data_IF_746064147980
#
_entry.id   IF_746064147980
#
_cell.length_a   1.000
_cell.length_b   1.000
_cell.length_c   1.000
_cell.angle_alpha   90.00
_cell.angle_beta   90.00
_cell.angle_gamma   90.00
#
_symmetry.space_group_name_H-M   'P 1'
#
loop_
_entity.id
_entity.type
_entity.pdbx_description
1 polymer ?
#
# COMPACT_ATOMS: atom_id res chain seq x y z
N UNK A 1 -12.59 -5.47 27.01
CA UNK A 1 -11.90 -4.46 26.51
C UNK A 1 -11.19 -5.31 25.06
N UNK A 2 -11.61 -5.26 24.05
CA UNK A 2 -10.98 -6.18 23.23
C UNK A 2 -10.22 -4.96 22.06
N UNK A 3 -8.89 -4.86 23.00
CA UNK A 3 -7.86 -3.95 21.54
C UNK A 3 -7.31 -5.27 20.60
N UNK A 4 -7.61 -5.24 19.41
CA UNK A 4 -7.45 -6.01 18.59
C UNK A 4 -6.07 -5.19 17.93
N UNK A 5 -4.96 -5.54 18.23
CA UNK A 5 -3.62 -5.38 17.24
C UNK A 5 -3.48 -6.56 16.03
N UNK A 6 -3.84 -5.68 15.02
CA UNK A 6 -3.93 -6.81 13.56
C UNK A 6 -3.06 -5.94 12.92
N UNK A 7 -1.76 -7.09 11.87
CA UNK A 7 -1.02 -6.86 11.42
C UNK A 7 -1.70 -7.23 9.55
N UNK A 8 -2.13 -6.08 9.16
CA UNK A 8 -2.06 -6.26 7.48
C UNK A 8 -1.59 -6.49 6.63
N UNK A 9 -1.29 -7.43 5.82
CA UNK A 9 -0.09 -7.59 4.78
C UNK A 9 -0.81 -6.97 3.42
N UNK A 10 -0.38 -6.00 2.87
CA UNK A 10 -0.85 -5.81 1.67
C UNK A 10 -0.07 -6.27 0.57
N UNK A 11 -0.62 -7.19 -0.38
CA UNK A 11 0.22 -7.47 -1.85
C UNK A 11 -0.22 -6.67 -2.89
N UNK A 12 0.78 -6.01 -3.58
CA UNK A 12 0.47 -4.91 -4.77
C UNK A 12 1.01 -5.50 -5.92
N UNK A 13 0.38 -5.89 -6.80
CA UNK A 13 1.13 -6.46 -8.49
C UNK A 13 1.73 -4.94 -8.92
N UNK A 14 2.94 -5.01 -9.46
CA UNK A 14 3.96 -4.03 -9.68
C UNK A 14 3.52 -3.37 -10.62
N UNK A 15 2.82 -2.53 -10.42
CA UNK A 15 2.69 -1.36 -11.46
C UNK A 15 2.31 0.18 -10.68
N UNK A 16 3.51 0.66 -10.23
CA UNK A 16 3.72 2.34 -9.87
C UNK A 16 2.53 2.29 -8.35
N UNK A 17 3.20 2.79 -7.25
CA UNK A 17 2.71 3.65 -6.31
C UNK A 17 1.29 3.30 -6.33
N UNK A 18 0.71 2.63 -5.35
CA UNK A 18 -0.91 2.97 -4.44
C UNK A 18 -0.45 3.13 -3.36
N UNK A 19 -0.15 4.47 -2.83
CA UNK A 19 -0.52 5.17 -1.70
C UNK A 19 -1.92 4.86 -1.31
N UNK A 20 -1.92 4.19 -0.16
CA UNK A 20 -3.44 3.84 0.46
C UNK A 20 -3.66 5.11 1.10
N UNK A 21 -4.13 6.45 0.91
CA UNK A 21 -4.80 6.74 2.10
C UNK A 21 -6.25 6.83 2.05
N UNK A 22 -6.29 6.67 3.69
CA UNK A 22 -7.76 6.78 4.08
C UNK A 22 -8.13 7.66 3.93
N UNK A 23 -8.73 8.52 3.53
CA UNK A 23 -9.88 9.66 3.97
C UNK A 23 -10.57 9.19 5.09
N UNK A 24 -10.22 10.04 6.08
CA UNK A 24 -11.06 10.33 7.55
C UNK A 24 -12.79 11.43 6.84
N UNK A 25 -13.53 10.62 7.47
CA UNK A 25 -14.73 11.65 7.21
C UNK A 25 -15.23 13.11 7.65
N UNK A 26 -14.27 13.79 7.96
CA UNK A 26 -13.93 15.32 8.48
C UNK A 26 -13.51 16.28 7.27
N UNK A 27 -13.35 15.99 6.11
CA UNK A 27 -12.71 16.95 5.30
C UNK A 27 -13.56 16.70 4.28
N UNK A 28 -14.07 17.74 3.38
CA UNK A 28 -14.65 17.84 2.46
C UNK A 28 -13.47 17.74 1.13
N UNK A 29 -13.65 16.75 0.43
CA UNK A 29 -12.50 16.46 -1.11
C UNK A 29 -11.09 17.34 -0.71
N UNK A 30 -10.31 16.54 0.07
CA UNK A 30 -8.60 16.75 -0.07
C UNK A 30 -8.22 16.32 -0.93
N UNK A 31 -7.74 16.44 -2.25
CA UNK A 31 -7.38 15.93 -3.44
C UNK A 31 -5.57 15.84 -3.55
N UNK A 32 -4.83 14.93 -2.41
CA UNK A 32 -3.43 15.64 -2.40
C UNK A 32 -2.68 15.42 -3.42
N UNK A 33 -2.17 16.02 -4.14
CA UNK A 33 -1.49 15.74 -5.23
C UNK A 33 0.50 15.97 -5.65
N UNK A 34 0.97 16.44 -4.41
CA UNK A 34 2.28 17.22 -4.76
C UNK A 34 3.06 16.26 -3.90
N UNK A 35 3.53 14.97 -3.55
CA UNK A 35 4.23 14.36 -3.08
C UNK A 35 4.80 12.84 -3.35
N UNK A 36 4.44 13.00 -4.89
CA UNK A 36 4.99 11.67 -5.73
C UNK A 36 6.15 12.46 -6.98
N UNK A 37 7.41 12.06 -6.46
CA UNK A 37 8.61 12.23 -7.13
C UNK A 37 9.24 13.59 -7.40
N UNK A 38 10.41 13.97 -6.87
CA UNK A 38 10.96 15.02 -7.32
C UNK A 38 12.73 14.13 -7.04
N UNK A 39 13.08 13.42 -7.69
CA UNK A 39 14.63 13.13 -7.34
C UNK A 39 14.71 14.99 -7.79
N UNK A 40 15.59 15.61 -7.10
CA UNK A 40 16.19 16.65 -7.14
C UNK A 40 17.18 16.73 -7.90
N UNK A 41 17.48 16.90 -9.01
CA UNK A 41 18.08 17.01 -9.83
C UNK A 41 18.13 19.46 -10.27
N UNK A 42 19.13 19.50 -9.64
CA UNK A 42 19.28 20.99 -10.07
C UNK A 42 19.79 21.03 -11.36
N UNK A 43 19.17 21.55 -12.12
CA UNK A 43 19.09 22.31 -13.51
C UNK A 43 18.57 23.31 -13.33
N UNK A 44 19.16 24.20 -14.20
CA UNK A 44 19.08 26.20 -14.29
C UNK A 44 17.86 25.96 -14.51
N UNK A 45 17.02 26.91 -14.14
CA UNK A 45 15.76 27.74 -14.55
C UNK A 45 16.52 28.34 -15.99
N UNK A 46 15.58 28.09 -17.35
CA UNK A 46 15.47 28.73 -18.56
C UNK A 46 15.09 27.43 -19.40
N UNK A 47 13.69 28.36 -20.36
CA UNK A 47 12.99 27.29 -21.48
C UNK A 47 12.50 25.75 -21.28
N UNK A 48 11.44 25.87 -20.37
CA UNK A 48 10.63 24.86 -20.67
C UNK A 48 9.08 24.88 -21.11
N UNK A 49 8.81 25.21 -21.92
CA UNK A 49 7.47 25.47 -22.52
C UNK A 49 6.22 24.66 -21.76
N UNK A 50 5.56 24.98 -21.25
CA UNK A 50 4.42 24.74 -20.63
C UNK A 50 3.46 24.04 -21.98
N UNK A 51 3.78 22.27 -21.78
CA UNK A 51 2.93 22.01 -22.77
C UNK A 51 1.37 21.19 -21.41
N UNK A 52 0.79 22.09 -21.23
CA UNK A 52 -0.35 22.01 -20.48
C UNK A 52 -0.94 20.25 -20.76
N UNK A 53 -0.97 19.34 -19.86
CA UNK A 53 -1.58 18.46 -19.60
C UNK A 53 -3.14 18.59 -19.55
N UNK A 54 -4.03 18.24 -20.34
CA UNK A 54 -5.48 19.00 -20.24
C UNK A 54 -5.75 18.10 -19.45
N UNK A 55 -5.92 18.01 -18.27
CA UNK A 55 -6.96 17.82 -17.36
C UNK A 55 -7.92 18.79 -17.18
N UNK A 56 -8.81 18.03 -18.07
CA UNK A 56 -10.30 19.18 -18.31
C UNK A 56 -11.04 18.88 -16.73
N UNK A 57 -10.53 18.96 -15.53
CA UNK A 57 -11.10 19.36 -14.16
C UNK A 57 -10.33 20.92 -13.63
N UNK A 58 -11.29 21.36 -12.67
CA UNK A 58 -10.99 22.30 -11.92
C UNK A 58 -10.01 22.11 -11.20
N UNK A 59 -9.03 22.71 -10.73
CA UNK A 59 -7.74 23.11 -9.79
C UNK A 59 -8.02 22.87 -8.90
N UNK A 60 -7.73 22.43 -7.34
CA UNK A 60 -7.93 23.08 -6.28
C UNK A 60 -7.51 23.99 -6.12
N UNK A 61 -8.21 24.71 -5.23
CA UNK A 61 -7.65 26.08 -5.09
C UNK A 61 -6.25 26.55 -4.48
N UNK A 62 -5.62 27.69 -4.28
CA UNK A 62 -4.26 27.82 -3.59
C UNK A 62 -4.62 27.63 -1.96
N UNK A 63 -5.70 28.16 -1.34
CA UNK A 63 -5.77 27.65 0.25
C UNK A 63 -6.42 26.34 0.17
N UNK A 64 -7.08 25.35 -0.53
CA UNK A 64 -7.29 24.37 -0.28
C UNK A 64 -5.86 23.69 -0.32
N UNK A 65 -5.08 23.99 -1.16
CA UNK A 65 -3.54 23.32 -1.12
C UNK A 65 -2.75 23.45 -0.13
N UNK A 66 -2.72 24.98 0.65
CA UNK A 66 -2.48 25.03 1.54
C UNK A 66 -2.60 24.04 3.16
N UNK A 67 -3.82 24.13 3.28
CA UNK A 67 -5.01 23.20 4.21
C UNK A 67 -4.55 21.74 4.06
N UNK A 68 -4.14 21.36 2.80
CA UNK A 68 -3.90 20.05 2.76
C UNK A 68 -2.60 19.80 2.78
N UNK A 69 -1.67 20.68 2.74
CA UNK A 69 0.12 20.63 3.23
C UNK A 69 -0.52 20.69 4.78
N UNK A 70 -0.90 21.81 5.57
CA UNK A 70 -0.79 21.52 7.01
C UNK A 70 -1.69 20.53 7.46
N UNK A 71 -2.10 19.89 7.07
CA UNK A 71 -3.08 18.82 7.39
C UNK A 71 -2.00 17.28 6.85
N UNK A 72 -1.35 17.46 6.09
CA UNK A 72 -0.62 16.10 5.77
C UNK A 72 0.64 16.17 7.10
N UNK A 73 1.00 17.39 6.94
CA UNK A 73 2.19 17.33 8.32
C UNK A 73 2.09 16.82 9.66
N UNK A 74 0.66 17.58 9.80
CA UNK A 74 0.15 17.37 11.05
C UNK A 74 -0.09 15.67 11.35
N UNK A 75 -0.81 15.01 10.57
CA UNK A 75 -1.05 13.47 10.08
C UNK A 75 -0.33 12.78 9.73
N UNK A 76 0.92 12.81 8.96
CA UNK A 76 1.50 12.06 8.07
C UNK A 76 3.39 11.94 8.91
N UNK A 77 4.18 11.46 9.69
CA UNK A 77 5.34 11.41 9.83
C UNK A 77 6.31 10.46 8.73
N UNK A 78 7.04 11.56 7.63
CA UNK A 78 7.75 10.09 7.24
C UNK A 78 9.05 9.61 7.15
N UNK A 79 9.24 8.72 7.72
CA UNK A 79 10.67 8.50 8.09
C UNK A 79 11.51 8.14 6.42
N UNK A 80 12.24 8.97 6.47
CA UNK A 80 13.39 8.56 5.11
C UNK A 80 14.66 8.40 5.51
N UNK A 81 15.29 7.48 4.77
CA UNK A 81 16.98 7.27 5.18
C UNK A 81 17.45 8.27 4.04
N UNK A 82 18.19 9.27 4.55
CA UNK A 82 18.80 9.99 3.93
C UNK A 82 20.34 9.54 2.80
N UNK A 83 20.76 8.46 3.62
CA UNK A 83 21.92 7.94 3.32
C UNK A 83 21.62 6.89 2.55
N UNK A 84 22.76 6.98 1.26
CA UNK A 84 22.79 5.59 0.42
C UNK A 84 23.10 4.03 1.04
N UNK A 85 22.60 3.80 3.04
CA UNK A 85 22.65 2.74 3.36
C UNK A 85 20.47 2.64 3.09
N UNK A 86 20.76 1.20 2.99
CA UNK A 86 19.44 0.29 2.92
C UNK A 86 18.92 0.44 4.51
N UNK A 87 17.87 0.73 5.23
CA UNK A 87 17.35 1.11 6.28
C UNK A 87 17.10 -0.34 6.77
N UNK A 88 17.88 -0.64 8.09
CA UNK A 88 17.55 -1.85 8.84
C UNK A 88 16.41 -2.16 9.14
N UNK A 89 15.63 -3.13 9.58
CA UNK A 89 14.30 -3.41 10.06
C UNK A 89 13.98 -2.56 11.78
N UNK A 90 15.68 -2.95 12.71
CA UNK A 90 15.34 -2.33 13.99
C UNK A 90 15.35 -1.23 13.75
N UNK A 91 15.90 -0.33 12.54
CA UNK A 91 16.00 1.24 13.01
C UNK A 91 14.54 1.76 12.57
N UNK A 92 14.06 0.84 11.75
CA UNK A 92 12.57 1.33 11.38
C UNK A 92 12.01 1.21 12.53
N UNK A 93 11.75 0.12 12.96
CA UNK A 93 10.72 -0.09 13.99
C UNK A 93 11.19 0.56 15.64
N UNK A 94 12.54 0.83 15.94
CA UNK A 94 12.88 1.90 16.84
C UNK A 94 12.63 3.61 16.91
N UNK A 95 12.51 4.00 15.11
CA UNK A 95 11.86 5.20 14.67
C UNK A 95 10.57 5.58 14.90
N UNK A 96 9.75 4.38 14.66
CA UNK A 96 8.48 4.10 14.97
C UNK A 96 8.26 4.14 16.71
N UNK A 97 8.97 3.77 17.09
CA UNK A 97 8.72 3.67 18.39
C UNK A 97 9.11 5.22 19.49
N UNK A 98 9.40 5.78 18.87
CA UNK A 98 10.34 7.29 18.92
C UNK A 98 8.72 8.01 18.61
N UNK A 99 8.18 7.81 17.26
CA UNK A 99 6.86 8.63 16.82
C UNK A 99 5.94 8.07 17.48
N UNK A 100 5.37 6.64 18.23
CA UNK A 100 4.43 6.46 18.64
C UNK A 100 4.78 7.12 20.34
N UNK A 101 5.87 7.25 20.95
CA UNK A 101 6.00 7.67 22.31
C UNK A 101 5.66 9.12 21.91
N UNK A 102 6.28 10.22 21.09
CA UNK A 102 6.01 11.29 21.22
C UNK A 102 5.46 12.16 20.61
N UNK A 103 5.02 11.31 19.42
CA UNK A 103 3.19 12.08 18.73
C UNK A 103 1.96 11.04 19.04
N UNK A 104 2.43 9.83 19.37
CA UNK A 104 0.98 9.45 19.72
C UNK A 104 0.52 8.20 18.50
N UNK A 105 1.60 7.95 17.54
CA UNK A 105 1.79 7.21 15.86
C UNK A 105 0.66 5.96 16.61
N UNK A 106 -0.46 5.98 15.91
CA UNK A 106 -1.17 4.38 15.76
C UNK A 106 -1.09 3.61 14.74
N UNK A 107 -0.79 4.22 13.90
CA UNK A 107 -0.57 3.45 12.40
C UNK A 107 1.02 3.69 11.87
N UNK A 108 1.61 2.44 11.43
CA UNK A 108 3.14 2.17 10.46
C UNK A 108 2.80 1.39 9.38
N UNK A 109 3.60 2.48 8.01
CA UNK A 109 3.20 1.61 6.47
C UNK A 109 4.41 1.38 6.15
N UNK A 110 5.35 0.16 6.45
CA UNK A 110 6.36 -0.32 5.70
C UNK A 110 6.01 -0.75 4.37
N UNK A 111 6.15 0.15 3.46
CA UNK A 111 6.32 0.22 1.68
C UNK A 111 7.65 0.62 0.88
N UNK A 112 8.21 -0.54 -0.06
CA UNK A 112 7.76 -1.45 0.02
C UNK A 112 9.24 -2.58 0.31
N UNK A 113 8.48 -3.89 1.24
CA UNK A 113 9.58 -4.37 1.91
C UNK A 113 11.25 -4.79 1.80
N UNK A 114 10.85 -4.96 -0.01
CA UNK A 114 12.12 -4.93 -0.29
C UNK A 114 13.33 -4.22 -0.51
N UNK A 115 13.15 -2.81 0.32
CA UNK A 115 13.87 -1.93 -0.04
C UNK A 115 14.66 -2.10 1.28
N UNK A 116 13.99 -2.71 2.10
CA UNK A 116 14.60 -2.88 4.19
C UNK A 116 16.34 -3.55 3.73
N UNK A 117 16.98 -3.33 4.10
CA UNK A 117 18.52 -4.27 4.27
C UNK A 117 17.91 -5.54 4.25
N UNK A 118 18.50 -6.44 3.82
CA UNK A 118 18.67 -7.56 3.76
C UNK A 118 20.22 -8.51 4.00
N UNK A 119 20.87 -7.65 4.56
CA UNK A 119 21.90 -8.37 5.11
C UNK A 119 21.82 -9.73 5.75
N UNK A 120 21.97 -10.43 5.13
CA UNK A 120 21.44 -12.16 5.71
C UNK A 120 23.21 -12.78 6.21
N UNK A 121 23.18 -13.00 6.80
CA UNK A 121 24.22 -13.80 7.70
C UNK A 121 24.40 -14.75 6.71
N UNK A 122 25.66 -15.54 6.39
CA UNK A 122 25.89 -16.50 5.05
C UNK A 122 25.43 -17.65 5.78
N UNK A 123 24.70 -17.97 6.65
CA UNK A 123 24.12 -18.99 7.17
C UNK A 123 22.85 -19.10 7.62
N UNK A 124 22.11 -18.39 7.14
CA UNK A 124 20.70 -17.73 7.32
C UNK A 124 20.25 -17.71 5.78
N UNK A 125 18.85 -18.82 5.36
CA UNK A 125 17.90 -18.52 4.59
C UNK A 125 17.25 -17.36 4.27
N UNK A 126 16.96 -17.41 3.19
CA UNK A 126 15.55 -15.90 3.15
C UNK A 126 14.47 -16.46 3.83
N UNK A 127 13.85 -17.37 4.15
CA UNK A 127 12.78 -18.12 4.66
C UNK A 127 12.87 -16.99 6.23
N UNK A 128 13.98 -17.86 7.10
CA UNK A 128 14.11 -17.48 8.01
C UNK A 128 14.40 -16.13 8.38
N UNK A 129 14.82 -15.45 7.45
CA UNK A 129 15.59 -14.29 7.82
C UNK A 129 13.94 -13.23 8.28
N UNK A 130 12.98 -13.46 7.11
CA UNK A 130 11.87 -13.01 6.62
C UNK A 130 10.60 -13.73 8.01
N UNK A 131 11.27 -14.50 8.35
CA UNK A 131 10.59 -15.00 9.42
C UNK A 131 10.88 -14.46 11.05
N UNK A 132 11.59 -13.92 11.19
CA UNK A 132 12.50 -13.14 12.01
C UNK A 132 12.00 -11.78 11.88
N UNK A 133 12.13 -11.44 10.67
CA UNK A 133 11.38 -9.74 10.31
C UNK A 133 10.17 -9.99 10.58
N UNK A 134 9.25 -10.89 10.48
CA UNK A 134 7.78 -10.62 10.52
C UNK A 134 7.34 -10.36 12.29
N UNK A 135 8.26 -11.54 12.87
CA UNK A 135 8.12 -11.54 14.38
C UNK A 135 8.32 -10.19 15.10
N UNK A 136 9.07 -9.91 14.74
CA UNK A 136 10.15 -8.41 15.19
C UNK A 136 8.80 -7.30 15.35
N UNK A 137 8.22 -7.20 13.79
CA UNK A 137 7.08 -6.22 13.70
C UNK A 137 5.96 -6.53 14.18
N UNK A 138 5.70 -7.74 14.29
CA UNK A 138 4.33 -8.61 14.84
C UNK A 138 4.38 -8.07 16.16
N UNK A 139 5.08 -8.23 17.38
CA UNK A 139 6.07 -8.18 18.78
C UNK A 139 5.90 -6.45 18.74
N UNK A 140 6.71 -5.66 17.79
CA UNK A 140 5.98 -3.96 17.62
C UNK A 140 4.70 -3.61 18.36
N UNK A 141 3.85 -4.30 16.54
CA UNK A 141 2.53 -3.87 17.19
C UNK A 141 1.80 -4.40 18.34
N UNK A 142 2.30 -5.27 19.14
CA UNK A 142 1.13 -5.99 20.02
C UNK A 142 1.81 -5.24 20.93
N UNK A 143 3.04 -4.89 21.42
CA UNK A 143 3.76 -4.20 22.53
C UNK A 143 3.13 -2.53 22.34
N UNK A 144 3.24 -2.07 21.41
CA UNK A 144 2.86 -0.38 21.03
C UNK A 144 1.86 -0.06 20.97
N UNK A 145 0.75 -1.58 20.63
CA UNK A 145 -0.50 -1.17 20.79
C UNK A 145 -0.70 -0.62 18.73
N UNK A 146 0.04 -0.89 18.01
CA UNK A 146 0.05 0.22 16.38
C UNK A 146 -0.04 -0.84 15.69
N UNK A 147 -0.87 -0.60 14.68
CA UNK A 147 -1.56 -1.18 13.31
C UNK A 147 -0.59 -0.82 12.72
N UNK A 148 0.22 -2.30 11.82
CA UNK A 148 1.68 -1.94 10.86
C UNK A 148 0.78 -2.77 9.64
N UNK A 149 0.73 -2.03 8.60
CA UNK A 149 0.93 -1.89 6.83
C UNK A 149 2.11 -2.47 6.98
N UNK A 150 2.01 -3.71 6.26
CA UNK A 150 3.49 -4.00 5.25
C UNK A 150 3.10 -4.61 4.08
N UNK A 151 3.84 -4.54 3.00
CA UNK A 151 3.24 -4.07 1.74
C UNK A 151 4.28 -4.63 0.80
N UNK A 152 3.89 -5.66 0.29
CA UNK A 152 4.87 -7.11 0.16
C UNK A 152 4.55 -7.03 -1.51
N UNK A 153 5.57 -7.37 -2.46
CA UNK A 153 5.59 -7.41 -3.89
C UNK A 153 5.11 -9.05 -4.31
N UNK A 154 4.37 -9.53 -5.21
CA UNK A 154 4.40 -10.98 -5.61
C UNK A 154 6.07 -10.92 -6.65
N UNK A 155 5.66 -12.75 -6.61
CA UNK A 155 6.95 -12.53 -7.42
C UNK A 155 6.72 -12.65 -8.56
N UNK A 156 7.52 -12.10 -9.76
CA UNK A 156 7.31 -12.70 -11.14
C UNK A 156 6.58 -13.99 -11.79
N UNK A 157 5.26 -13.86 -11.92
CA UNK A 157 4.86 -14.52 -12.21
C UNK A 157 4.53 -15.29 -13.88
N UNK A 158 5.60 -16.48 -14.37
CA UNK A 158 5.76 -16.63 -15.46
C UNK A 158 4.71 -17.05 -16.61
N UNK A 159 3.48 -17.89 -16.10
CA UNK A 159 1.88 -17.93 -16.71
C UNK A 159 1.02 -17.32 -15.58
N UNK A 160 1.49 -16.07 -15.43
CA UNK A 160 0.02 -15.06 -15.04
C UNK A 160 -1.32 -15.16 -15.97
N UNK A 161 -2.45 -15.80 -15.47
CA UNK A 161 -3.87 -15.51 -16.51
C UNK A 161 -4.46 -14.34 -16.06
N UNK A 162 -3.78 -13.02 -16.09
CA UNK A 162 -4.28 -11.54 -15.63
C UNK A 162 -5.27 -11.72 -14.34
N UNK A 163 -5.44 -12.76 -13.42
CA UNK A 163 -6.24 -12.89 -12.17
C UNK A 163 -5.63 -12.57 -10.59
N UNK A 164 -6.20 -12.35 -9.75
CA UNK A 164 -5.99 -11.52 -8.38
C UNK A 164 -4.38 -12.41 -8.31
N UNK A 165 -3.08 -12.33 -7.74
CA UNK A 165 -2.37 -13.27 -7.13
C UNK A 165 -2.54 -13.85 -6.19
N UNK A 166 -2.72 -15.17 -5.63
CA UNK A 166 -2.22 -15.56 -4.23
C UNK A 166 -1.47 -15.18 -3.46
N UNK A 167 -1.66 -15.15 -2.33
CA UNK A 167 -0.88 -14.62 -1.25
C UNK A 167 0.68 -15.72 -1.07
N UNK A 168 0.44 -16.82 -1.72
CA UNK A 168 1.57 -17.90 -1.43
C UNK A 168 2.87 -17.36 -2.68
N UNK A 169 2.37 -16.34 -3.54
CA UNK A 169 2.57 -15.85 -5.04
C UNK A 169 4.09 -14.74 -4.41
N UNK A 170 4.11 -14.63 -2.99
CA UNK A 170 4.90 -13.55 -2.86
C UNK A 170 6.10 -13.53 -2.64
N UNK A 171 7.10 -12.94 -2.81
CA UNK A 171 8.66 -13.55 -3.12
C UNK A 171 9.08 -13.61 -1.90
N UNK A 172 10.32 -14.13 -1.48
CA UNK A 172 10.95 -14.54 -0.27
C UNK A 172 10.55 -15.58 0.50
N UNK A 173 9.22 -15.97 0.90
CA UNK A 173 8.45 -16.50 1.97
C UNK A 173 7.18 -16.57 2.45
N UNK A 174 6.91 -18.03 2.23
CA UNK A 174 5.33 -18.71 2.72
C UNK A 174 5.27 -17.88 4.08
N UNK A 175 5.81 -17.33 4.85
CA UNK A 175 5.54 -16.87 6.17
C UNK A 175 4.82 -15.65 6.32
N UNK A 176 4.94 -15.15 5.08
CA UNK A 176 3.98 -13.61 5.01
C UNK A 176 2.65 -14.37 5.39
N UNK A 177 2.17 -15.26 5.11
CA UNK A 177 0.58 -15.70 4.94
C UNK A 177 0.36 -15.83 6.04
N UNK A 178 1.71 -17.12 6.85
CA UNK A 178 1.40 -17.56 8.28
C UNK A 178 1.63 -16.99 9.35
N UNK A 179 2.10 -15.77 9.55
CA UNK A 179 2.18 -14.89 10.68
C UNK A 179 1.73 -13.54 10.54
N UNK A 180 0.63 -13.06 9.06
CA UNK A 180 -0.26 -12.24 8.93
C UNK A 180 -1.57 -12.77 9.75
N UNK A 181 -1.57 -10.98 10.96
CA UNK A 181 -3.09 -11.56 11.16
C UNK A 181 -4.45 -11.13 10.01
N UNK A 182 -4.19 -10.04 8.90
CA UNK A 182 -5.08 -9.94 7.92
C UNK A 182 -4.25 -10.08 6.51
N UNK A 183 -4.83 -10.48 5.62
CA UNK A 183 -4.14 -10.67 4.21
C UNK A 183 -4.96 -9.79 3.02
N UNK A 184 -4.64 -8.95 2.38
CA UNK A 184 -4.94 -8.53 1.21
C UNK A 184 -4.40 -8.43 -0.09
N UNK A 185 -4.91 -8.66 -0.84
CA UNK A 185 -4.66 -8.05 -2.21
C UNK A 185 -5.00 -6.98 -3.41
N UNK A 186 -3.88 -6.36 -4.04
CA UNK A 186 -4.79 -5.47 -4.46
C UNK A 186 -4.47 -5.77 -5.66
N UNK A 187 -5.54 -6.38 -6.69
CA UNK A 187 -5.42 -6.35 -7.99
C UNK A 187 -6.25 -5.29 -9.16
N UNK A 188 -5.54 -5.02 -9.89
CA UNK A 188 -5.80 -4.32 -11.31
C UNK A 188 -5.55 -4.96 -12.54
N UNK A 189 -7.05 -4.62 -13.01
CA UNK A 189 -7.08 -5.94 -14.55
C UNK A 189 -6.60 -4.64 -15.07
N UNK A 190 -5.49 -5.20 -16.52
CA UNK A 190 -5.13 -4.73 -17.33
C UNK A 190 -4.95 -5.39 -18.66
N UNK A 191 -5.99 -6.24 -18.96
CA UNK A 191 -6.59 -7.02 -20.08
C UNK A 191 -7.95 -5.66 -20.54
N UNK A 192 -8.17 -4.95 -21.10
CA UNK A 192 -9.74 -4.71 -21.71
C UNK A 192 -10.85 -5.69 -21.95
N UNK A 193 -10.46 -6.62 -22.83
CA UNK A 193 -11.31 -7.97 -22.52
C UNK A 193 -11.68 -8.69 -21.54
N UNK A 194 -10.34 -8.95 -20.88
CA UNK A 194 -11.30 -9.11 -19.11
C UNK A 194 -12.06 -8.75 -18.70
N UNK A 195 -11.99 -7.07 -18.35
CA UNK A 195 -12.86 -6.60 -17.64
C UNK A 195 -12.66 -5.50 -17.68
N UNK A 196 -13.41 -4.09 -16.66
CA UNK A 196 -12.76 -2.72 -16.59
C UNK A 196 -11.79 -2.45 -16.28
N UNK A 197 -10.67 -1.56 -16.52
CA UNK A 197 -9.51 -1.12 -16.51
C UNK A 197 -8.98 -0.08 -15.29
N UNK A 198 -10.34 0.76 -15.36
CA UNK A 198 -10.09 1.58 -13.95
C UNK A 198 -10.65 1.16 -12.99
N UNK A 199 -11.25 -0.22 -12.63
CA UNK A 199 -11.60 -0.89 -11.45
C UNK A 199 -10.57 -1.54 -10.50
N UNK A 200 -10.41 -1.51 -9.32
CA UNK A 200 -9.20 -1.79 -8.69
C UNK A 200 -10.26 -3.25 -7.42
N UNK A 201 -9.74 -4.54 -7.84
CA UNK A 201 -10.11 -5.58 -6.91
C UNK A 201 -9.41 -5.57 -6.12
N UNK A 202 -10.06 -5.18 -4.46
CA UNK A 202 -9.50 -5.57 -3.15
C UNK A 202 -9.75 -6.70 -2.69
N UNK A 203 -9.06 -7.65 -2.44
CA UNK A 203 -9.07 -9.28 -2.04
C UNK A 203 -8.79 -9.89 -1.04
N UNK A 204 -9.69 -9.58 0.23
CA UNK A 204 -9.48 -9.86 1.59
C UNK A 204 -9.33 -11.76 1.88
N UNK A 205 -8.11 -11.76 1.34
CA UNK A 205 -7.86 -13.23 1.76
C UNK A 205 -7.50 -14.33 2.81
N UNK A 206 -7.53 -13.14 3.82
CA UNK A 206 -6.95 -13.91 5.66
C UNK A 206 -7.42 -12.67 6.33
N UNK A 207 -8.62 -13.52 6.94
CA UNK A 207 -8.67 -12.47 8.43
C UNK A 207 -8.83 -13.48 9.56
N UNK A 208 -7.86 -13.16 10.64
CA UNK A 208 -7.60 -14.15 11.72
C UNK A 208 -8.33 -13.75 12.62
N UNK A 209 -9.20 -13.08 12.76
CA UNK A 209 -10.32 -12.41 13.65
C UNK A 209 -11.40 -11.84 13.60
N UNK A 210 -12.52 -12.81 13.77
CA UNK A 210 -13.84 -12.37 13.43
C UNK A 210 -14.58 -10.83 13.85
N UNK A 211 -14.05 -10.52 14.79
CA UNK A 211 -14.00 -9.24 14.73
C UNK A 211 -13.70 -8.24 14.19
N UNK A 212 -12.86 -8.43 13.28
CA UNK A 212 -11.98 -7.40 12.21
C UNK A 212 -12.82 -7.04 11.08
N UNK A 213 -13.59 -8.66 10.71
CA UNK A 213 -14.02 -8.83 9.56
C UNK A 213 -14.31 -10.36 8.80
N UNK A 214 -14.74 -10.11 7.63
CA UNK A 214 -14.57 -11.63 7.06
C UNK A 214 -13.99 -11.35 5.59
N UNK A 215 -13.76 -12.53 5.05
CA UNK A 215 -13.12 -13.26 3.83
C UNK A 215 -13.61 -12.27 2.67
N UNK A 216 -13.74 -11.79 1.61
CA UNK A 216 -14.42 -11.66 0.74
C UNK A 216 -13.58 -10.23 -0.13
N UNK A 217 -14.40 -10.25 -1.33
CA UNK A 217 -14.10 -9.30 -2.37
C UNK A 217 -14.45 -7.83 -2.14
N UNK A 218 -14.19 -6.47 -2.28
CA UNK A 218 -14.55 -5.65 -3.01
C UNK A 218 -14.17 -4.92 -3.98
N UNK A 219 -14.37 -3.86 -4.92
CA UNK A 219 -14.28 -2.98 -6.10
C UNK A 219 -13.77 -1.82 -5.69
N UNK A 220 -13.16 -0.83 -6.20
CA UNK A 220 -12.55 0.55 -6.13
C UNK A 220 -12.75 0.92 -7.64
N UNK A 221 -13.62 2.25 -7.73
CA UNK A 221 -13.00 2.66 -8.69
C UNK A 221 -12.03 3.58 -9.20
N UNK A 222 -10.89 3.63 -9.82
CA UNK A 222 -9.77 4.55 -10.03
C UNK A 222 -9.96 5.62 -10.95
N UNK A 223 -9.75 6.46 -10.03
CA UNK A 223 -9.60 7.85 -11.19
C UNK A 223 -8.45 8.60 -11.97
N UNK A 224 -8.21 7.77 -12.97
CA UNK A 224 -6.66 7.77 -13.51
C UNK A 224 -5.73 8.88 -13.33
N UNK A 225 -7.32 10.20 -13.29
CA UNK A 225 -6.11 11.89 -13.66
C UNK A 225 -6.21 12.39 -12.24
N UNK A 226 -7.03 12.17 -11.49
CA UNK A 226 -6.70 12.41 -9.88
C UNK A 226 -5.69 11.32 -8.99
N UNK A 227 -5.71 10.32 -9.34
CA UNK A 227 -4.90 9.39 -8.57
C UNK A 227 -6.22 9.08 -7.48
N UNK A 228 -7.63 8.79 -7.40
CA UNK A 228 -8.44 8.92 -6.23
C UNK A 228 -8.95 7.56 -6.04
N UNK A 229 -9.28 6.63 -5.28
CA UNK A 229 -10.02 5.65 -5.19
C UNK A 229 -11.68 6.38 -4.76
N UNK A 230 -12.71 5.54 -5.58
CA UNK A 230 -13.80 6.16 -5.38
C UNK A 230 -14.56 4.74 -5.09
N UNK A 231 -15.75 4.83 -4.64
CA UNK A 231 -16.93 3.40 -4.37
C UNK A 231 -17.24 3.41 -6.27
N UNK A 232 -17.20 2.13 -6.25
CA UNK A 232 -17.69 1.76 -7.81
C UNK A 232 -18.76 0.92 -7.94
N UNK A 233 -19.45 1.88 -8.75
CA UNK A 233 -21.20 1.89 -9.34
C UNK A 233 -21.36 0.08 -9.23
N UNK A 234 -22.51 -0.28 -8.77
CA UNK A 234 -22.71 -1.83 -8.82
C UNK A 234 -22.87 -2.79 -10.18
N UNK A 235 -23.15 -1.66 -11.42
CA UNK A 235 -23.05 -2.50 -12.43
C UNK A 235 -21.44 -2.49 -12.76
N UNK A 236 -20.60 -1.56 -12.44
CA UNK A 236 -19.08 -1.67 -12.87
C UNK A 236 -18.60 -2.83 -12.15
N UNK A 237 -18.93 -3.16 -10.58
CA UNK A 237 -19.04 -4.04 -9.70
C UNK A 237 -19.20 -5.69 -10.63
N UNK A 238 -20.44 -5.42 -10.44
CA UNK A 238 -20.63 -6.91 -11.41
C UNK A 238 -20.09 -7.03 -12.70
N UNK A 239 -20.11 -6.32 -13.31
CA UNK A 239 -18.36 -6.69 -14.69
C UNK A 239 -17.75 -7.07 -14.15
N UNK A 240 -16.89 -6.26 -13.37
CA UNK A 240 -15.62 -7.07 -12.52
C UNK A 240 -15.85 -8.15 -11.73
N UNK A 241 -16.64 -8.49 -10.88
CA UNK A 241 -17.17 -9.14 -10.39
C UNK A 241 -17.10 -10.63 -11.04
N UNK A 242 -18.09 -10.19 -12.68
CA UNK A 242 -17.93 -11.47 -13.57
C UNK A 242 -16.80 -12.21 -14.09
N UNK A 243 -16.18 -11.28 -14.77
CA UNK A 243 -14.33 -11.43 -14.90
C UNK A 243 -13.90 -12.02 -14.05
N UNK A 244 -13.48 -11.21 -12.85
CA UNK A 244 -12.78 -12.29 -11.47
C UNK A 244 -13.08 -13.64 -11.19
N UNK A 245 -14.50 -14.09 -11.73
CA UNK A 245 -14.62 -15.29 -11.28
C UNK A 245 -14.77 -16.12 -13.05
N UNK A 246 -14.65 -15.71 -13.74
CA UNK A 246 -14.18 -16.46 -15.37
C UNK A 246 -13.07 -17.79 -15.22
N UNK A 247 -13.27 -18.98 -15.06
CA UNK A 247 -12.61 -19.81 -15.22
C UNK A 247 -11.22 -19.95 -15.75
N UNK A 248 -10.47 -19.22 -15.24
CA UNK A 248 -9.08 -19.18 -16.01
C UNK A 248 -8.75 -20.30 -16.52
N UNK A 249 -8.46 -20.19 -17.81
CA UNK A 249 -8.11 -21.18 -18.73
C UNK A 249 -6.81 -21.79 -18.65
N UNK A 250 -6.74 -22.99 -17.99
CA UNK A 250 -5.91 -23.85 -17.78
C UNK A 250 -4.45 -23.84 -19.36
#
# INVERSE_FOLDING_TARGET
MCRTWSFPLIITDRSRYCQFCRCQPRLPSCRCRDLCCHPVALLPRDDFGLLPMPCARERMSPEEFEEGKQWLNETFHLIRCEDDCLPSINWVLDLAKAAVLRYGVRGLVIDPYNELDHQRPSNQTETEYVSQILTKIKRFAQHHSCHVWFVAHPRQLHNWSGGAPNMYDISGSAHFINKCDNGIVIHRNRDPNAGPLDVVQVCVRKVRNKVIGQIGDAFLAYDRVSGEFKDADQDVVAKAAAAAKAPQMK
#
